data_IF_123726794445
#
_entry.id   IF_123726794445
#
_cell.length_a   1.000
_cell.length_b   1.000
_cell.length_c   1.000
_cell.angle_alpha   90.00
_cell.angle_beta   90.00
_cell.angle_gamma   90.00
#
_symmetry.space_group_name_H-M   'P 1'
#
loop_
_entity.id
_entity.type
_entity.pdbx_description
1 polymer ?
#
# COMPACT_ATOMS: atom_id res chain seq x y z
N UNK A 1 28.06 23.19 26.14
CA UNK A 1 29.31 21.94 24.95
C UNK A 1 30.36 23.16 24.93
N UNK A 2 31.47 21.90 24.72
CA UNK A 2 32.59 22.99 24.41
C UNK A 2 32.36 23.18 22.44
N UNK A 3 33.36 24.14 22.11
CA UNK A 3 33.53 24.58 20.57
C UNK A 3 33.52 23.48 20.05
N UNK A 4 34.60 22.39 20.08
CA UNK A 4 34.96 21.00 19.29
C UNK A 4 33.32 20.14 19.34
N UNK A 5 32.64 20.53 20.36
CA UNK A 5 30.86 19.54 20.27
C UNK A 5 30.12 20.32 19.38
N UNK A 6 30.04 21.36 19.51
CA UNK A 6 29.41 22.39 18.70
C UNK A 6 29.62 22.75 17.00
N UNK A 7 31.16 22.09 17.08
CA UNK A 7 31.52 21.87 15.57
C UNK A 7 30.94 20.66 15.48
N UNK A 8 31.80 19.60 16.15
CA UNK A 8 31.23 18.35 15.57
C UNK A 8 29.66 17.87 15.31
N UNK A 9 28.84 18.88 16.03
CA UNK A 9 27.17 18.46 15.48
C UNK A 9 27.15 19.70 14.41
N UNK A 10 27.33 20.61 14.05
CA UNK A 10 27.63 21.53 12.95
C UNK A 10 28.07 20.61 11.72
N UNK A 11 29.15 19.55 11.66
CA UNK A 11 29.61 18.91 10.46
C UNK A 11 28.65 17.37 10.74
N UNK A 12 28.01 16.79 11.79
CA UNK A 12 27.21 15.73 11.30
C UNK A 12 25.90 16.16 10.35
N UNK A 13 25.56 17.59 11.18
CA UNK A 13 24.12 17.96 10.68
C UNK A 13 23.88 18.84 8.80
N UNK A 14 25.08 18.78 8.65
CA UNK A 14 25.69 19.71 7.27
C UNK A 14 25.74 18.08 6.65
N UNK A 15 26.11 17.44 6.78
CA UNK A 15 26.78 15.86 6.23
C UNK A 15 24.88 15.55 5.80
N UNK A 16 24.91 15.24 6.87
CA UNK A 16 23.37 14.38 6.71
C UNK A 16 22.23 15.43 6.56
N UNK A 17 22.35 16.63 6.04
CA UNK A 17 21.96 17.59 4.90
C UNK A 17 22.05 17.45 3.46
N UNK A 18 23.47 17.11 3.36
CA UNK A 18 24.08 16.77 1.96
C UNK A 18 24.04 15.66 1.53
N UNK A 19 23.69 14.54 2.29
CA UNK A 19 23.27 13.32 2.00
C UNK A 19 21.98 13.64 1.48
N UNK A 20 20.75 14.19 2.06
CA UNK A 20 19.66 14.07 2.06
C UNK A 20 19.35 15.05 0.54
N UNK A 21 19.99 16.00 0.49
CA UNK A 21 19.98 16.83 -1.52
C UNK A 21 20.60 15.59 -2.00
N UNK A 22 21.52 14.78 -2.18
CA UNK A 22 21.66 14.02 -3.27
C UNK A 22 20.69 13.21 -3.21
N UNK A 23 19.70 12.35 -2.83
CA UNK A 23 18.70 11.67 -3.12
C UNK A 23 17.12 12.59 -3.79
N UNK A 24 17.43 13.68 -3.81
CA UNK A 24 16.51 14.27 -4.54
C UNK A 24 16.54 14.31 -5.86
N UNK A 25 17.64 14.35 -6.79
CA UNK A 25 17.60 14.81 -8.14
C UNK A 25 17.36 13.43 -8.44
N UNK A 26 18.00 12.19 -8.44
CA UNK A 26 17.84 10.68 -8.70
C UNK A 26 15.92 10.62 -9.14
N UNK A 27 14.98 11.41 -8.36
CA UNK A 27 13.83 10.69 -7.82
C UNK A 27 13.39 11.25 -9.63
N UNK A 28 14.39 11.99 -10.50
CA UNK A 28 13.35 12.09 -11.77
C UNK A 28 14.06 11.61 -12.56
N UNK A 29 14.78 10.76 -12.53
CA UNK A 29 15.82 10.22 -13.38
C UNK A 29 14.44 8.95 -13.87
N UNK A 30 14.87 8.73 -15.65
CA UNK A 30 14.01 7.99 -15.84
C UNK A 30 12.98 8.13 -16.39
N UNK A 31 12.15 9.17 -15.99
CA UNK A 31 10.80 9.63 -16.36
C UNK A 31 10.81 10.71 -17.47
N UNK A 32 9.70 10.88 -18.38
CA UNK A 32 9.31 12.06 -18.75
C UNK A 32 8.92 13.23 -18.73
N UNK A 33 8.68 14.04 -19.44
CA UNK A 33 8.69 15.31 -19.02
C UNK A 33 6.84 15.52 -18.15
N UNK A 34 6.05 14.22 -18.53
CA UNK A 34 4.44 14.52 -17.99
C UNK A 34 4.52 13.97 -16.49
N UNK A 35 5.46 12.83 -16.60
CA UNK A 35 5.83 12.33 -15.31
C UNK A 35 5.81 13.24 -14.22
N UNK A 36 7.09 14.00 -14.29
CA UNK A 36 7.59 14.50 -13.41
C UNK A 36 6.65 15.87 -13.32
N UNK A 37 5.72 16.12 -14.00
CA UNK A 37 4.94 17.72 -13.62
C UNK A 37 3.64 16.96 -13.51
N UNK A 38 3.02 16.06 -13.72
CA UNK A 38 1.42 15.63 -13.68
C UNK A 38 1.34 15.63 -11.68
N UNK A 39 0.16 16.53 -11.56
CA UNK A 39 -0.78 15.98 -10.07
C UNK A 39 -0.38 15.06 -9.64
N UNK A 40 0.03 14.28 -8.83
CA UNK A 40 0.03 13.05 -8.05
C UNK A 40 -0.79 13.19 -6.81
N UNK A 41 -1.45 14.09 -6.40
CA UNK A 41 -2.40 14.32 -4.94
C UNK A 41 -3.25 15.46 -5.65
N UNK A 42 -4.72 15.75 -5.17
CA UNK A 42 -5.50 16.89 -5.30
C UNK A 42 -4.92 18.44 -5.21
N UNK A 43 -3.57 18.35 -4.60
CA UNK A 43 -3.34 19.66 -3.94
C UNK A 43 -1.94 20.33 -5.01
N UNK A 44 -2.24 19.21 -6.07
CA UNK A 44 -1.39 20.01 -7.11
C UNK A 44 0.27 19.35 -6.69
N UNK A 45 0.44 18.55 -6.35
CA UNK A 45 1.58 18.05 -5.27
C UNK A 45 2.73 17.10 -6.88
N UNK A 46 3.67 17.17 -7.20
CA UNK A 46 4.18 16.59 -8.29
C UNK A 46 5.51 16.29 -8.07
N UNK A 47 6.76 15.39 -8.83
CA UNK A 47 8.08 15.64 -8.29
C UNK A 47 8.85 16.90 -8.92
N UNK A 48 8.64 17.44 -10.05
CA UNK A 48 9.24 18.34 -10.34
C UNK A 48 9.45 19.78 -9.50
N UNK A 49 8.38 20.09 -9.17
CA UNK A 49 7.38 20.58 -7.75
C UNK A 49 8.06 20.69 -6.58
N UNK A 50 8.36 19.84 -6.05
CA UNK A 50 8.98 19.50 -5.16
C UNK A 50 10.10 19.70 -5.10
N UNK A 51 10.88 19.80 -6.26
CA UNK A 51 11.94 19.85 -6.57
C UNK A 51 12.40 21.79 -6.54
N UNK A 52 11.25 22.44 -6.95
CA UNK A 52 11.12 24.16 -7.06
C UNK A 52 10.84 24.55 -5.74
N UNK A 53 9.92 23.36 -4.92
CA UNK A 53 10.16 24.18 -4.00
C UNK A 53 10.96 23.76 -2.63
N UNK A 54 12.08 22.77 -2.63
CA UNK A 54 13.21 22.68 -1.36
C UNK A 54 14.19 23.67 -2.48
N UNK A 55 14.37 24.14 -3.38
CA UNK A 55 15.62 25.66 -4.32
C UNK A 55 14.38 26.69 -3.61
N UNK A 56 13.45 26.77 -3.59
CA UNK A 56 13.05 28.50 -2.76
C UNK A 56 12.99 28.24 -1.07
N UNK A 57 13.09 26.88 -0.58
CA UNK A 57 13.47 26.80 0.82
C UNK A 57 14.96 27.21 0.91
N UNK A 58 15.83 25.98 0.25
CA UNK A 58 17.20 26.69 0.57
C UNK A 58 17.80 27.79 0.46
N UNK A 59 17.25 28.45 -0.77
CA UNK A 59 17.60 29.56 -0.50
C UNK A 59 17.04 30.75 0.03
N UNK A 60 15.62 31.10 0.69
CA UNK A 60 15.78 31.45 1.59
C UNK A 60 16.01 31.17 3.19
N UNK A 61 15.67 30.21 3.76
CA UNK A 61 16.59 29.97 4.97
C UNK A 61 17.94 29.76 5.02
N UNK A 62 18.59 29.79 4.30
CA UNK A 62 19.91 29.89 4.26
C UNK A 62 20.45 31.63 3.64
N UNK A 63 19.71 32.11 2.55
CA UNK A 63 20.09 33.11 2.24
C UNK A 63 19.43 34.67 3.50
N UNK A 64 18.09 34.67 2.71
CA UNK A 64 17.34 35.91 3.29
C UNK A 64 17.61 35.95 5.50
N UNK A 65 17.14 34.34 5.97
CA UNK A 65 17.10 34.48 7.26
C UNK A 65 18.33 35.30 7.61
N UNK A 66 19.69 34.38 7.45
CA UNK A 66 20.69 35.37 7.74
C UNK A 66 21.49 36.45 7.61
N UNK A 67 20.96 37.37 6.86
CA UNK A 67 21.34 38.46 5.55
C UNK A 67 22.18 37.97 4.72
N UNK A 68 22.40 36.77 4.18
CA UNK A 68 23.24 36.51 2.68
C UNK A 68 22.50 36.33 1.35
N UNK A 69 21.81 37.01 0.96
CA UNK A 69 20.85 36.81 -0.17
C UNK A 69 21.27 35.95 -1.26
N UNK A 70 20.05 35.65 -1.97
CA UNK A 70 20.28 34.98 -2.75
C UNK A 70 20.60 35.19 -3.98
N UNK A 71 21.23 35.01 -5.07
CA UNK A 71 21.56 35.94 -6.20
C UNK A 71 20.45 36.07 -7.44
N UNK A 72 19.69 35.17 -7.22
CA UNK A 72 18.60 35.10 -8.32
C UNK A 72 17.32 35.40 -7.67
N UNK A 73 16.48 35.69 -8.46
CA UNK A 73 14.82 35.74 -7.92
C UNK A 73 14.47 34.24 -7.47
N UNK A 74 13.63 34.76 -6.73
CA UNK A 74 13.13 34.06 -5.14
C UNK A 74 11.44 34.05 -5.60
N UNK A 75 10.53 33.30 -5.93
CA UNK A 75 9.23 33.71 -6.10
C UNK A 75 8.40 34.63 -4.54
N UNK A 76 7.54 35.42 -4.95
CA UNK A 76 6.98 36.35 -3.77
C UNK A 76 6.25 35.64 -3.12
N UNK A 77 5.88 36.16 -1.98
CA UNK A 77 5.15 35.35 -0.62
C UNK A 77 4.70 36.19 0.11
N UNK A 78 3.53 36.05 0.80
CA UNK A 78 3.03 36.73 1.59
C UNK A 78 3.43 36.87 2.82
N UNK A 79 3.01 37.58 4.24
CA UNK A 79 3.72 38.13 5.84
C UNK A 79 3.52 36.43 6.24
N UNK A 80 2.96 35.10 5.92
CA UNK A 80 3.42 34.28 6.59
C UNK A 80 4.06 33.06 5.71
N UNK A 81 4.91 33.96 5.01
CA UNK A 81 5.52 33.03 4.23
C UNK A 81 5.01 31.67 3.34
N UNK A 82 3.66 32.04 2.43
CA UNK A 82 2.91 31.44 1.42
C UNK A 82 2.82 31.88 0.21
N UNK A 83 2.92 31.10 -0.70
CA UNK A 83 2.83 30.89 -2.07
C UNK A 83 1.86 29.89 -2.52
N UNK A 84 1.11 29.96 -2.75
CA UNK A 84 0.02 28.76 -3.59
C UNK A 84 0.78 28.15 -4.59
N UNK A 85 1.59 29.04 -5.51
CA UNK A 85 2.23 28.52 -7.15
C UNK A 85 3.63 28.14 -6.66
N UNK A 86 4.43 28.01 -5.42
CA UNK A 86 5.82 27.59 -5.17
C UNK A 86 5.64 26.12 -6.02
N UNK A 87 5.36 25.14 -6.06
CA UNK A 87 5.08 23.54 -6.22
C UNK A 87 4.66 23.79 -8.10
N UNK A 88 4.08 24.83 -8.36
CA UNK A 88 4.01 25.19 -10.05
C UNK A 88 4.79 25.65 -11.07
N UNK A 89 5.61 24.15 -11.87
CA UNK A 89 6.15 24.40 -12.58
C UNK A 89 5.92 24.57 -13.98
N UNK A 90 5.39 26.42 -14.94
CA UNK A 90 5.07 26.31 -16.02
C UNK A 90 5.52 25.66 -17.54
N UNK A 91 5.04 25.78 -18.52
CA UNK A 91 5.48 24.71 -19.55
C UNK A 91 6.89 25.55 -19.86
N UNK A 92 6.95 26.68 -19.87
CA UNK A 92 8.23 27.27 -20.69
C UNK A 92 9.31 27.36 -18.93
N UNK A 93 8.84 26.57 -18.30
CA UNK A 93 10.14 26.79 -16.99
C UNK A 93 10.43 25.05 -17.39
N UNK A 94 11.76 24.94 -18.02
CA UNK A 94 12.16 23.53 -18.55
C UNK A 94 12.66 23.07 -17.21
N UNK A 95 12.71 21.27 -16.99
CA UNK A 95 13.57 20.47 -16.11
C UNK A 95 14.90 21.08 -15.79
N UNK A 96 15.88 21.45 -16.94
CA UNK A 96 17.24 21.03 -16.13
C UNK A 96 17.34 22.87 -15.97
N UNK A 97 16.73 24.11 -15.91
CA UNK A 97 16.73 25.47 -15.34
C UNK A 97 16.23 24.68 -13.85
N UNK A 98 15.27 24.52 -13.42
CA UNK A 98 14.94 23.81 -12.27
C UNK A 98 15.32 23.08 -11.61
N UNK A 99 16.41 22.25 -11.97
CA UNK A 99 16.95 21.13 -11.78
C UNK A 99 18.90 21.80 -11.26
N UNK A 100 18.99 22.84 -12.00
CA UNK A 100 20.04 23.79 -12.09
C UNK A 100 19.63 24.87 -10.88
N UNK A 101 18.60 25.23 -10.90
CA UNK A 101 18.11 26.41 -9.66
C UNK A 101 18.17 25.50 -8.19
N UNK A 102 18.09 24.59 -8.31
CA UNK A 102 18.00 23.78 -6.76
C UNK A 102 19.60 23.54 -6.88
N UNK A 103 20.86 22.88 -7.66
CA UNK A 103 21.84 23.00 -7.23
C UNK A 103 22.54 24.08 -6.90
N UNK A 104 22.09 25.29 -7.42
CA UNK A 104 22.59 26.27 -7.10
C UNK A 104 22.45 27.36 -5.87
N UNK A 105 20.67 26.52 -5.15
CA UNK A 105 20.32 27.20 -4.08
C UNK A 105 21.01 26.49 -2.74
N UNK A 106 21.06 24.67 -3.25
CA UNK A 106 21.91 24.04 -1.88
C UNK A 106 23.43 24.53 -2.11
N UNK A 107 24.00 24.49 -3.08
CA UNK A 107 25.31 25.43 -2.91
C UNK A 107 25.55 27.01 -2.04
N UNK A 108 24.86 27.70 -2.32
CA UNK A 108 24.49 28.76 -2.07
C UNK A 108 24.29 28.53 0.07
N UNK A 109 23.11 27.64 0.31
CA UNK A 109 23.03 27.22 1.42
C UNK A 109 24.35 26.68 2.34
N UNK A 110 25.52 25.67 1.20
CA UNK A 110 26.42 25.25 2.46
C UNK A 110 27.45 26.07 2.08
N UNK A 111 28.12 26.85 1.56
CA UNK A 111 28.70 28.87 1.84
C UNK A 111 27.50 29.42 2.82
N UNK A 112 26.79 29.38 3.10
CA UNK A 112 26.51 29.80 4.32
C UNK A 112 26.30 29.16 5.50
N UNK A 113 26.11 27.92 5.42
CA UNK A 113 26.89 26.79 6.31
C UNK A 113 27.86 27.11 7.13
N UNK A 114 28.85 26.92 5.93
CA UNK A 114 30.00 26.85 6.27
C UNK A 114 30.80 28.23 6.76
N UNK A 115 30.45 29.65 6.00
CA UNK A 115 30.70 30.65 6.55
C UNK A 115 30.15 30.99 7.99
N UNK A 116 29.36 30.74 8.85
CA UNK A 116 28.53 30.85 10.21
C UNK A 116 28.82 30.05 11.09
N UNK A 117 29.27 30.37 12.42
CA UNK A 117 28.96 29.46 13.52
C UNK A 117 27.54 28.84 13.78
N UNK A 118 27.53 27.90 14.69
CA UNK A 118 25.73 26.92 14.79
C UNK A 118 25.15 27.72 15.52
N UNK A 119 25.51 28.88 16.21
CA UNK A 119 25.21 29.59 17.33
C UNK A 119 24.38 31.18 16.24
N UNK A 120 24.76 31.23 15.30
CA UNK A 120 24.44 32.45 14.40
C UNK A 120 22.99 32.66 14.78
N UNK A 121 22.81 33.85 14.74
CA UNK A 121 21.06 34.06 14.69
C UNK A 121 20.15 34.50 13.30
N UNK A 122 19.84 33.95 13.09
CA UNK A 122 19.13 34.73 11.81
C UNK A 122 17.57 34.83 12.33
N UNK A 123 17.07 35.90 10.82
CA UNK A 123 15.73 36.32 11.23
C UNK A 123 14.43 35.66 9.96
N UNK A 124 13.83 35.25 10.83
CA UNK A 124 12.59 34.61 10.28
C UNK A 124 11.06 35.28 10.76
N UNK A 125 10.68 36.15 10.38
CA UNK A 125 9.54 36.71 10.44
C UNK A 125 7.93 36.00 10.51
N UNK A 126 7.82 34.72 9.86
CA UNK A 126 7.03 34.09 9.64
C UNK A 126 6.54 32.60 10.84
N UNK A 127 8.04 32.97 11.74
CA UNK A 127 7.87 31.82 12.82
C UNK A 127 7.48 32.82 14.39
N UNK A 128 6.98 33.88 14.80
CA UNK A 128 6.78 34.57 15.57
C UNK A 128 7.89 34.67 16.27
N UNK A 129 8.65 34.15 16.52
CA UNK A 129 10.23 34.28 17.19
C UNK A 129 10.95 34.33 16.34
N UNK A 130 11.65 36.20 16.09
CA UNK A 130 12.57 36.59 15.34
C UNK A 130 13.94 36.04 15.46
N UNK A 131 14.22 35.54 16.31
CA UNK A 131 15.70 35.40 16.88
C UNK A 131 15.85 33.59 16.31
N UNK A 132 16.24 32.83 15.56
CA UNK A 132 16.48 31.77 15.38
C UNK A 132 18.21 31.24 15.23
N UNK A 133 19.22 30.25 16.03
CA UNK A 133 20.45 29.45 15.79
C UNK A 133 20.22 29.15 14.39
N UNK A 134 21.63 29.43 13.46
CA UNK A 134 21.57 28.25 12.49
C UNK A 134 21.36 26.72 12.86
N UNK A 135 21.58 26.22 14.20
CA UNK A 135 21.27 25.04 14.32
C UNK A 135 19.85 24.46 14.15
N UNK A 136 19.28 25.30 14.67
CA UNK A 136 17.40 25.09 14.23
C UNK A 136 17.17 25.21 12.93
N UNK A 137 17.68 25.95 11.89
CA UNK A 137 17.48 26.01 10.78
C UNK A 137 17.70 25.21 9.61
N UNK A 138 19.18 24.56 10.45
CA UNK A 138 19.62 23.08 9.63
C UNK A 138 19.08 21.85 9.88
N UNK A 139 18.51 21.76 10.91
CA UNK A 139 17.60 21.06 11.78
C UNK A 139 16.15 21.16 10.86
N UNK A 140 15.78 22.18 10.68
CA UNK A 140 14.69 22.44 9.64
C UNK A 140 14.42 22.06 8.78
N UNK A 141 15.30 22.41 7.94
CA UNK A 141 15.76 22.09 6.37
C UNK A 141 16.10 20.66 6.23
N UNK A 142 16.38 20.02 7.36
CA UNK A 142 17.05 18.66 6.83
C UNK A 142 15.72 17.83 7.31
N UNK A 143 14.56 18.30 8.40
CA UNK A 143 13.45 17.50 8.16
C UNK A 143 12.56 17.74 6.92
N UNK A 144 12.37 19.09 6.56
CA UNK A 144 11.80 19.84 5.09
C UNK A 144 12.20 18.68 4.09
N UNK A 145 13.73 18.43 3.40
CA UNK A 145 14.15 17.68 2.63
C UNK A 145 13.60 16.14 2.93
N UNK A 146 13.42 15.63 4.51
CA UNK A 146 13.33 14.38 4.43
C UNK A 146 12.00 13.81 3.86
N UNK A 147 11.35 15.13 4.40
CA UNK A 147 10.12 15.14 4.64
C UNK A 147 9.22 14.68 3.00
N UNK A 148 10.02 15.61 2.35
CA UNK A 148 9.90 15.32 0.32
C UNK A 148 10.10 14.49 0.07
N UNK A 149 11.64 13.65 0.40
CA UNK A 149 12.18 12.68 -0.16
C UNK A 149 10.88 11.77 0.17
N UNK A 150 10.42 11.52 1.30
CA UNK A 150 9.26 10.51 1.55
C UNK A 150 8.08 10.48 0.09
N UNK A 151 7.41 11.91 0.51
CA UNK A 151 6.54 12.26 -0.66
C UNK A 151 7.20 11.63 -1.98
N UNK A 152 8.27 11.86 -2.29
CA UNK A 152 9.11 11.22 -3.55
C UNK A 152 9.09 10.05 -3.54
N UNK A 153 9.52 9.21 -3.27
CA UNK A 153 9.84 7.59 -2.76
C UNK A 153 7.88 7.01 -3.02
N UNK A 154 7.09 7.69 -1.86
CA UNK A 154 6.03 7.68 -2.77
C UNK A 154 5.37 7.49 -3.91
N UNK A 155 5.67 8.84 -4.52
CA UNK A 155 5.01 9.19 -6.31
C UNK A 155 6.00 8.39 -7.27
N UNK A 156 7.13 7.97 -6.58
CA UNK A 156 7.68 6.99 -7.72
C UNK A 156 7.11 5.29 -7.99
N UNK A 157 6.72 5.05 -6.48
CA UNK A 157 6.09 3.82 -6.14
C UNK A 157 4.69 3.79 -7.02
N UNK A 158 4.07 4.90 -7.37
CA UNK A 158 2.99 5.08 -8.08
C UNK A 158 3.19 5.05 -9.23
N UNK A 159 3.97 5.66 -9.56
CA UNK A 159 4.62 6.01 -11.04
C UNK A 159 5.38 4.21 -12.01
N UNK A 160 6.40 4.25 -11.11
CA UNK A 160 6.73 2.93 -11.72
C UNK A 160 7.21 1.69 -10.77
N UNK A 161 6.69 1.63 -10.14
CA UNK A 161 6.87 0.46 -8.67
C UNK A 161 7.90 0.70 -8.18
N UNK A 162 8.99 1.96 -8.28
CA UNK A 162 9.79 1.53 -8.02
C UNK A 162 10.15 2.43 -6.35
N UNK A 163 10.73 1.63 -5.77
CA UNK A 163 11.24 1.92 -4.01
C UNK A 163 12.83 1.93 -3.79
N UNK A 164 12.97 3.31 -2.57
CA UNK A 164 13.91 3.67 -2.41
C UNK A 164 15.17 4.07 -3.31
N UNK A 165 16.84 4.13 -2.86
CA UNK A 165 17.56 4.68 -3.94
C UNK A 165 18.04 4.11 -4.82
N UNK A 166 17.96 2.66 -5.63
CA UNK A 166 18.23 1.66 -6.56
C UNK A 166 16.75 2.10 -7.34
N UNK A 167 17.29 2.34 -8.88
CA UNK A 167 16.34 2.82 -9.49
C UNK A 167 16.13 1.47 -10.53
N UNK A 168 16.22 0.87 -9.90
CA UNK A 168 15.93 -0.79 -11.05
C UNK A 168 14.19 -1.21 -10.77
N UNK A 169 13.94 -1.73 -11.96
CA UNK A 169 12.38 -2.44 -12.05
C UNK A 169 12.54 -3.65 -11.13
N UNK A 170 10.84 -4.09 -10.72
CA UNK A 170 10.84 -5.09 -10.01
C UNK A 170 11.17 -6.36 -10.92
N UNK A 171 11.56 -7.17 -10.06
CA UNK A 171 11.45 -8.57 -10.81
C UNK A 171 9.85 -9.36 -10.54
N UNK A 172 9.32 -10.47 -11.87
CA UNK A 172 8.15 -10.36 -11.61
C UNK A 172 7.50 -11.20 -10.20
N UNK A 173 8.84 -11.86 -9.38
CA UNK A 173 8.69 -12.57 -7.99
C UNK A 173 8.34 -11.19 -7.19
N UNK A 174 9.18 -10.12 -7.26
CA UNK A 174 8.76 -9.07 -5.98
C UNK A 174 7.16 -8.73 -6.80
N UNK A 175 6.80 -8.24 -7.45
CA UNK A 175 5.93 -7.93 -8.22
C UNK A 175 4.29 -8.74 -8.14
N UNK A 176 4.84 -10.52 -7.67
CA UNK A 176 3.84 -11.15 -7.05
C UNK A 176 3.83 -10.93 -5.31
N UNK A 177 5.05 -10.90 -4.93
CA UNK A 177 5.03 -10.89 -3.59
C UNK A 177 3.96 -9.59 -2.94
N UNK A 178 4.28 -8.39 -4.02
CA UNK A 178 3.72 -7.14 -3.32
C UNK A 178 1.93 -7.32 -3.57
N UNK A 179 2.13 -7.82 -4.74
CA UNK A 179 0.48 -7.93 -5.15
C UNK A 179 -0.47 -8.92 -3.95
N UNK A 180 0.86 -10.08 -3.80
CA UNK A 180 0.15 -10.75 -2.67
C UNK A 180 0.33 -9.79 -1.26
N UNK A 181 1.07 -9.19 -0.82
CA UNK A 181 1.44 -8.13 0.04
C UNK A 181 0.06 -7.34 0.10
N UNK A 182 -0.10 -6.47 -0.57
CA UNK A 182 -1.48 -5.62 -1.18
C UNK A 182 -2.61 -6.13 -0.72
N UNK A 183 -3.10 -7.24 -1.65
CA UNK A 183 -4.25 -7.91 -0.98
C UNK A 183 -4.99 -8.31 0.20
N UNK A 184 -3.50 -9.39 0.74
CA UNK A 184 -3.61 -8.87 2.39
C UNK A 184 -3.95 -7.93 2.87
N UNK A 185 -3.35 -6.80 2.78
CA UNK A 185 -3.25 -5.49 3.88
C UNK A 185 -4.79 -4.66 3.31
N UNK A 186 -5.50 -4.70 2.05
CA UNK A 186 -6.43 -4.52 1.67
C UNK A 186 -7.84 -5.35 2.44
N UNK A 187 -7.80 -6.47 2.52
CA UNK A 187 -8.61 -7.53 2.71
C UNK A 187 -8.64 -7.20 4.46
N UNK A 188 -7.14 -7.09 5.05
CA UNK A 188 -7.30 -6.56 6.58
C UNK A 188 -8.42 -4.96 6.68
N UNK A 189 -7.90 -4.30 5.84
CA UNK A 189 -8.83 -3.35 6.09
C UNK A 189 -10.73 -2.98 6.00
N UNK A 190 -10.71 -4.25 4.90
CA UNK A 190 -11.69 -4.41 4.65
C UNK A 190 -12.63 -4.95 5.49
N UNK A 191 -12.23 -5.75 6.64
CA UNK A 191 -13.05 -6.23 7.68
C UNK A 191 -12.76 -5.28 8.65
N UNK A 192 -11.87 -4.69 9.36
CA UNK A 192 -11.68 -3.43 10.23
C UNK A 192 -12.51 -2.44 10.02
N UNK A 193 -12.73 -2.43 9.31
CA UNK A 193 -13.39 -0.83 9.00
C UNK A 193 -15.07 -1.64 8.72
N UNK A 194 -15.40 -2.81 8.59
CA UNK A 194 -16.68 -3.25 8.20
C UNK A 194 -17.59 -3.08 6.60
N UNK A 195 -16.43 -3.38 6.00
CA UNK A 195 -17.00 -3.07 4.40
C UNK A 195 -16.79 -4.25 3.61
N UNK A 196 -16.40 -5.77 4.78
CA UNK A 196 -17.04 -7.28 4.10
C UNK A 196 -18.36 -7.40 4.37
N UNK A 197 -18.77 -7.02 5.72
CA UNK A 197 -20.01 -7.23 6.28
C UNK A 197 -20.14 -6.30 7.32
N UNK A 198 -21.63 -5.64 6.96
CA UNK A 198 -22.37 -4.89 7.93
C UNK A 198 -21.65 -4.75 9.20
N UNK A 199 -21.43 -3.85 10.30
CA UNK A 199 -22.06 -4.22 11.58
C UNK A 199 -23.03 -4.77 12.16
N UNK A 200 -22.73 -6.17 12.71
CA UNK A 200 -23.87 -6.89 13.55
C UNK A 200 -24.87 -7.85 12.73
N UNK A 201 -23.93 -8.02 11.15
CA UNK A 201 -24.55 -8.54 10.17
C UNK A 201 -24.60 -10.34 11.27
N UNK A 202 -25.68 -10.95 10.96
CA UNK A 202 -25.85 -12.36 11.16
C UNK A 202 -25.68 -13.10 9.85
N UNK A 203 -24.51 -13.81 9.51
CA UNK A 203 -23.95 -14.67 8.68
C UNK A 203 -25.19 -15.94 8.93
N UNK A 204 -25.81 -16.35 7.51
CA UNK A 204 -26.67 -17.45 7.05
C UNK A 204 -25.67 -18.72 7.80
N UNK A 205 -25.74 -19.98 8.72
CA UNK A 205 -25.44 -21.10 8.88
C UNK A 205 -25.90 -21.84 7.91
N UNK A 206 -26.64 -22.06 7.13
CA UNK A 206 -27.36 -22.93 6.35
C UNK A 206 -27.37 -22.75 5.16
N UNK A 207 -27.52 -23.83 3.82
CA UNK A 207 -27.96 -23.39 2.47
C UNK A 207 -28.50 -24.88 2.12
N UNK A 208 -29.65 -25.12 1.92
CA UNK A 208 -30.58 -26.57 2.03
C UNK A 208 -30.85 -26.61 0.20
N UNK A 209 -30.50 -27.78 0.20
CA UNK A 209 -30.65 -27.78 -1.62
C UNK A 209 -30.77 -29.54 -2.21
N UNK A 210 -31.75 -30.09 -2.93
CA UNK A 210 -32.34 -31.38 -3.11
C UNK A 210 -30.55 -32.58 -2.96
N UNK A 211 -29.79 -32.04 -3.37
CA UNK A 211 -28.73 -32.42 -3.99
C UNK A 211 -27.36 -32.20 -3.11
N UNK A 212 -27.50 -31.54 -2.07
CA UNK A 212 -26.76 -31.42 -1.25
C UNK A 212 -27.17 -30.16 0.31
N UNK A 213 -26.52 -30.17 0.84
CA UNK A 213 -26.44 -29.40 2.30
C UNK A 213 -24.89 -28.33 2.73
N UNK A 214 -25.14 -27.34 2.43
CA UNK A 214 -23.87 -26.01 3.13
C UNK A 214 -24.06 -25.60 4.80
N UNK A 215 -23.10 -26.07 5.28
CA UNK A 215 -22.71 -25.59 7.07
C UNK A 215 -21.53 -25.20 7.38
N UNK A 216 -21.01 -24.55 8.02
CA UNK A 216 -19.90 -24.07 8.23
C UNK A 216 -18.65 -24.71 8.78
N UNK A 217 -17.84 -24.58 8.24
CA UNK A 217 -16.79 -25.73 7.87
C UNK A 217 -16.22 -25.35 9.36
N UNK A 218 -16.08 -26.29 9.86
CA UNK A 218 -14.64 -26.94 11.19
C UNK A 218 -14.37 -28.08 11.12
N UNK A 219 -13.46 -27.99 12.71
CA UNK A 219 -12.72 -28.80 12.69
C UNK A 219 -13.49 -30.48 12.94
N UNK A 220 -14.45 -30.78 13.45
CA UNK A 220 -15.46 -31.76 13.22
C UNK A 220 -15.65 -32.51 11.79
N UNK A 221 -15.38 -31.73 10.99
CA UNK A 221 -15.04 -32.12 9.36
C UNK A 221 -13.70 -33.01 8.54
N UNK A 222 -12.77 -32.74 9.86
CA UNK A 222 -11.85 -32.69 9.12
C UNK A 222 -10.65 -33.80 8.52
N UNK A 223 -11.18 -35.33 9.13
CA UNK A 223 -11.37 -36.40 8.18
C UNK A 223 -11.86 -36.39 6.77
N UNK A 224 -13.33 -36.18 6.77
CA UNK A 224 -14.07 -35.87 5.91
C UNK A 224 -13.53 -35.55 4.30
N UNK A 225 -13.11 -33.96 5.49
CA UNK A 225 -12.61 -33.08 4.18
C UNK A 225 -11.47 -33.31 3.57
N UNK A 226 -10.96 -33.92 4.61
CA UNK A 226 -9.36 -33.92 4.02
C UNK A 226 -9.19 -35.33 2.93
N UNK A 227 -10.22 -36.29 2.92
CA UNK A 227 -10.58 -37.30 2.50
C UNK A 227 -11.29 -36.94 0.77
N UNK A 228 -11.67 -35.63 1.04
CA UNK A 228 -12.65 -35.06 -0.08
C UNK A 228 -11.90 -34.41 -1.34
N UNK A 229 -11.10 -33.67 -0.27
CA UNK A 229 -9.89 -32.60 -1.58
C UNK A 229 -8.97 -33.58 -1.98
N UNK A 230 -8.39 -34.42 -1.28
CA UNK A 230 -6.90 -35.51 -1.23
C UNK A 230 -7.56 -36.67 -2.58
N UNK A 231 -8.70 -36.78 -2.81
CA UNK A 231 -9.21 -37.82 -3.53
C UNK A 231 -9.50 -36.75 -4.80
N UNK A 232 -9.69 -35.42 -5.25
CA UNK A 232 -9.81 -34.81 -5.72
C UNK A 232 -9.38 -33.50 -6.50
N UNK A 233 -7.68 -33.57 -6.25
CA UNK A 233 -6.51 -32.51 -6.45
C UNK A 233 -6.84 -32.14 -7.66
N UNK A 234 -6.89 -33.17 -8.55
CA UNK A 234 -6.55 -32.93 -10.64
C UNK A 234 -7.62 -31.91 -10.94
N UNK A 235 -9.28 -32.73 -10.38
CA UNK A 235 -10.71 -31.89 -10.62
C UNK A 235 -10.41 -30.78 -9.79
N UNK A 236 -10.12 -30.15 -8.69
CA UNK A 236 -10.21 -29.03 -7.83
C UNK A 236 -9.25 -27.88 -8.75
N UNK A 237 -8.09 -28.48 -8.96
CA UNK A 237 -6.85 -27.41 -10.07
C UNK A 237 -7.52 -26.95 -11.55
N UNK A 238 -8.43 -27.81 -12.04
CA UNK A 238 -9.14 -27.64 -13.00
C UNK A 238 -10.81 -27.15 -12.69
N UNK A 239 -11.19 -26.89 -11.83
CA UNK A 239 -12.42 -26.17 -11.76
C UNK A 239 -12.07 -24.78 -11.70
N UNK A 240 -12.42 -24.00 -12.79
CA UNK A 240 -12.36 -22.61 -12.73
C UNK A 240 -12.59 -21.82 -11.80
N UNK A 241 -12.19 -20.56 -10.99
CA UNK A 241 -12.29 -20.21 -9.86
C UNK A 241 -11.01 -20.18 -9.01
N UNK A 242 -10.09 -20.99 -9.00
CA UNK A 242 -8.92 -21.40 -7.88
C UNK A 242 -7.70 -20.64 -8.79
N UNK A 243 -7.37 -19.30 -9.04
CA UNK A 243 -6.73 -18.61 -9.91
C UNK A 243 -5.01 -18.75 -9.56
N UNK A 244 -4.70 -19.00 -8.36
CA UNK A 244 -3.73 -19.19 -8.11
C UNK A 244 -2.67 -20.53 -8.41
N UNK A 245 -3.63 -21.50 -9.01
CA UNK A 245 -3.16 -22.94 -9.17
C UNK A 245 -2.31 -23.90 -8.39
N UNK A 246 -2.30 -23.54 -7.26
CA UNK A 246 -1.30 -23.47 -6.03
C UNK A 246 -2.08 -24.78 -4.79
N UNK A 247 -3.85 -24.44 -4.77
CA UNK A 247 -4.36 -25.08 -4.34
C UNK A 247 -4.90 -25.96 -5.13
N UNK A 248 -5.62 -27.44 -4.30
CA UNK A 248 -4.87 -28.01 -3.44
C UNK A 248 -3.48 -28.54 -3.79
N UNK A 249 -2.59 -28.45 -2.87
CA UNK A 249 -0.71 -28.89 -3.04
C UNK A 249 -1.15 -30.26 -3.57
N UNK A 250 -0.49 -30.15 -4.97
CA UNK A 250 0.11 -31.81 -5.25
C UNK A 250 0.64 -32.79 -4.42
N UNK A 251 1.12 -32.36 -3.37
CA UNK A 251 1.76 -33.47 -2.87
C UNK A 251 0.91 -33.72 -1.19
N UNK A 252 0.07 -33.35 -1.71
CA UNK A 252 -1.52 -33.16 -0.02
C UNK A 252 -0.41 -32.68 1.03
N UNK A 253 -0.94 -32.62 2.28
CA UNK A 253 -1.27 -32.10 3.69
C UNK A 253 -1.17 -33.44 4.80
N UNK A 254 -1.09 -33.33 5.77
CA UNK A 254 -1.02 -34.12 6.57
C UNK A 254 -2.81 -33.77 7.53
N UNK A 255 -3.50 -34.98 8.21
CA UNK A 255 -4.56 -34.51 8.61
C UNK A 255 -4.41 -33.27 9.77
N UNK A 256 -3.03 -32.62 10.47
CA UNK A 256 -2.95 -32.06 11.21
C UNK A 256 -2.68 -30.50 11.17
N UNK A 257 -1.97 -30.98 9.21
CA UNK A 257 -2.14 -29.15 8.63
C UNK A 257 -3.64 -28.97 8.55
N UNK A 258 -4.49 -29.73 7.83
CA UNK A 258 -6.00 -30.03 7.43
C UNK A 258 -6.65 -29.28 8.57
N UNK A 259 -6.99 -30.11 9.49
CA UNK A 259 -7.19 -29.38 11.08
C UNK A 259 -6.73 -28.11 11.93
N UNK A 260 -5.64 -27.51 11.22
CA UNK A 260 -5.01 -26.14 11.44
C UNK A 260 -6.05 -25.49 10.79
N UNK A 261 -6.27 -25.81 9.36
CA UNK A 261 -6.86 -25.06 8.52
C UNK A 261 -7.95 -24.69 8.55
N UNK A 262 -8.73 -25.77 8.89
CA UNK A 262 -10.14 -25.97 8.98
C UNK A 262 -10.69 -24.91 10.66
N UNK A 263 -9.63 -25.11 11.78
CA UNK A 263 -9.69 -24.36 12.42
C UNK A 263 -9.94 -22.61 12.88
N UNK A 264 -8.93 -22.22 11.12
CA UNK A 264 -8.47 -20.99 11.06
C UNK A 264 -9.81 -20.75 10.14
N UNK A 265 -10.61 -21.48 9.53
CA UNK A 265 -11.98 -21.22 8.85
C UNK A 265 -13.06 -21.26 9.52
N UNK A 266 -13.34 -21.87 10.42
CA UNK A 266 -14.35 -21.65 11.55
C UNK A 266 -13.62 -20.69 12.56
N UNK A 267 -12.46 -20.04 12.61
CA UNK A 267 -12.63 -18.78 13.14
C UNK A 267 -13.32 -17.52 12.19
N UNK A 268 -12.21 -17.49 11.34
CA UNK A 268 -13.09 -16.25 10.22
C UNK A 268 -14.30 -16.25 10.60
N UNK A 269 -14.84 -17.48 10.32
CA UNK A 269 -16.56 -17.04 10.15
C UNK A 269 -17.05 -16.69 11.46
N UNK A 270 -16.80 -16.94 12.94
CA UNK A 270 -17.55 -16.60 13.62
C UNK A 270 -17.06 -14.90 13.66
N UNK A 271 -15.22 -14.40 13.22
CA UNK A 271 -15.57 -13.02 13.71
C UNK A 271 -15.79 -12.45 12.22
N UNK A 272 -16.22 -13.11 11.66
CA UNK A 272 -16.38 -11.96 10.11
C UNK A 272 -15.93 -11.85 8.79
N UNK A 273 -14.60 -12.29 8.80
CA UNK A 273 -13.39 -12.73 8.36
C UNK A 273 -13.68 -13.12 7.12
N UNK A 274 -14.51 -14.24 6.85
CA UNK A 274 -14.51 -14.79 5.75
C UNK A 274 -15.50 -15.97 6.20
N UNK A 275 -16.22 -16.65 5.38
CA UNK A 275 -17.40 -17.50 5.41
C UNK A 275 -17.22 -18.68 4.49
N UNK A 276 -16.35 -19.61 5.41
CA UNK A 276 -16.35 -21.03 4.66
C UNK A 276 -17.50 -21.96 5.38
N UNK A 277 -18.13 -22.69 4.06
CA UNK A 277 -19.20 -24.00 4.35
C UNK A 277 -18.83 -25.25 3.69
N UNK A 278 -18.49 -26.50 4.55
CA UNK A 278 -18.50 -27.39 3.44
C UNK A 278 -19.77 -28.15 3.35
N UNK A 279 -19.28 -28.50 2.10
CA UNK A 279 -20.78 -29.07 1.32
C UNK A 279 -20.79 -30.65 1.52
N UNK A 280 -22.06 -31.22 1.82
CA UNK A 280 -22.77 -32.22 2.15
C UNK A 280 -23.64 -32.77 1.76
N UNK A 281 -23.70 -34.65 1.15
CA UNK A 281 -24.44 -34.74 0.79
C UNK A 281 -25.85 -35.27 1.71
N UNK A 282 -26.72 -34.91 1.68
CA UNK A 282 -27.78 -34.84 2.07
C UNK A 282 -28.60 -36.32 2.43
N UNK A 283 -28.31 -37.76 2.07
CA UNK A 283 -28.56 -38.73 1.64
C UNK A 283 -27.74 -39.36 2.48
N UNK A 284 -26.61 -38.88 3.22
CA UNK A 284 -26.44 -39.56 4.30
C UNK A 284 -27.07 -39.30 5.49
N UNK A 285 -27.15 -39.96 6.58
CA UNK A 285 -28.05 -39.36 8.00
C UNK A 285 -26.71 -38.40 8.73
N UNK A 286 -26.49 -38.35 9.82
CA UNK A 286 -25.63 -37.82 11.33
C UNK A 286 -24.11 -38.01 10.77
N UNK A 287 -23.90 -38.81 9.67
CA UNK A 287 -22.36 -38.72 8.80
C UNK A 287 -22.34 -37.76 8.22
N UNK A 288 -21.63 -36.71 8.38
CA UNK A 288 -20.97 -36.22 7.33
C UNK A 288 -20.35 -36.22 6.36
N UNK A 289 -20.84 -37.29 5.39
CA UNK A 289 -20.22 -36.93 4.04
C UNK A 289 -20.31 -35.60 3.16
N UNK A 290 -18.60 -35.34 3.13
CA UNK A 290 -18.22 -34.50 3.13
C UNK A 290 -18.25 -34.41 1.23
N UNK A 291 -18.58 -33.59 0.68
CA UNK A 291 -18.57 -33.67 -0.99
C UNK A 291 -17.81 -32.35 -2.11
N UNK A 292 -18.01 -30.99 -0.76
CA UNK A 292 -17.05 -30.52 -1.54
C UNK A 292 -16.69 -29.01 -0.33
N UNK A 293 -16.75 -27.94 -0.86
CA UNK A 293 -16.30 -26.85 0.02
C UNK A 293 -16.75 -25.49 -0.64
N UNK A 294 -17.16 -24.15 -0.20
CA UNK A 294 -17.46 -23.12 -0.65
C UNK A 294 -17.01 -22.05 0.34
N UNK A 295 -16.23 -20.73 -0.71
CA UNK A 295 -15.23 -20.23 0.61
C UNK A 295 -16.01 -18.53 0.24
N UNK A 296 -16.26 -18.10 1.02
CA UNK A 296 -16.77 -16.17 0.60
C UNK A 296 -15.68 -15.38 1.14
N UNK A 297 -14.36 -14.87 0.91
CA UNK A 297 -13.69 -13.73 1.57
C UNK A 297 -13.91 -12.67 0.60
N UNK A 298 -13.04 -11.82 1.42
CA UNK A 298 -13.39 -10.08 0.44
C UNK A 298 -12.62 -10.17 -0.51
N UNK A 299 -13.35 -9.81 -1.58
CA UNK A 299 -12.41 -9.33 -2.56
C UNK A 299 -11.28 -8.27 -2.49
N UNK A 300 -10.14 -8.63 -3.04
CA UNK A 300 -9.25 -7.60 -3.14
C UNK A 300 -9.04 -6.51 -4.48
N UNK A 301 -10.43 -6.09 -4.81
CA UNK A 301 -10.65 -5.48 -6.25
C UNK A 301 -11.74 -4.82 -5.95
N UNK A 302 -12.52 -4.54 -6.94
CA UNK A 302 -13.73 -3.52 -7.12
C UNK A 302 -14.94 -4.26 -6.55
N UNK A 303 -15.22 -6.05 -6.57
CA UNK A 303 -15.83 -6.81 -5.79
C UNK A 303 -15.68 -6.59 -4.45
N UNK A 304 -16.98 -7.08 -3.87
CA UNK A 304 -17.10 -7.26 -3.05
C UNK A 304 -16.92 -8.00 -1.63
N UNK A 305 -16.58 -9.60 -2.58
CA UNK A 305 -16.60 -11.02 -2.34
C UNK A 305 -15.65 -11.98 -3.38
N UNK A 306 -15.13 -12.72 -3.03
CA UNK A 306 -14.42 -13.53 -4.09
C UNK A 306 -15.00 -14.79 -3.74
N UNK A 307 -16.55 -15.43 -5.06
CA UNK A 307 -16.71 -16.52 -4.55
C UNK A 307 -16.31 -17.76 -5.14
N UNK A 308 -15.91 -19.26 -4.32
CA UNK A 308 -15.18 -19.87 -4.61
C UNK A 308 -16.11 -21.18 -4.23
N UNK A 309 -16.16 -22.43 -5.18
CA UNK A 309 -16.49 -23.37 -5.14
C UNK A 309 -16.14 -24.63 -6.01
N UNK A 310 -16.38 -25.84 -4.95
CA UNK A 310 -15.56 -27.02 -5.43
C UNK A 310 -16.54 -28.54 -4.81
N UNK A 311 -17.01 -29.29 -6.00
CA UNK A 311 -16.82 -30.74 -5.16
C UNK A 311 -15.91 -31.71 -5.82
N UNK A 312 -16.15 -32.75 -5.10
CA UNK A 312 -15.43 -34.05 -5.33
C UNK A 312 -15.61 -34.64 -6.87
N UNK A 313 -14.15 -35.30 -7.22
CA UNK A 313 -14.28 -35.47 -8.80
C UNK A 313 -15.62 -36.57 -9.13
N UNK A 314 -15.92 -37.45 -8.13
CA UNK A 314 -16.98 -38.32 -8.61
C UNK A 314 -18.80 -37.92 -8.45
N UNK A 315 -18.35 -36.30 -7.85
CA UNK A 315 -19.41 -35.74 -7.87
C UNK A 315 -19.52 -33.99 -8.66
N UNK A 316 -18.37 -34.33 -9.84
CA UNK A 316 -18.19 -32.79 -10.26
C UNK A 316 -19.92 -32.75 -11.38
N UNK A 317 -20.60 -33.35 -11.23
CA UNK A 317 -21.94 -32.84 -12.01
C UNK A 317 -22.48 -31.41 -11.06
N UNK A 318 -22.19 -31.54 -9.48
CA UNK A 318 -22.60 -30.52 -9.11
C UNK A 318 -22.13 -29.42 -8.89
N UNK A 319 -20.55 -28.90 -9.42
CA UNK A 319 -20.17 -27.95 -9.51
C UNK A 319 -20.75 -27.05 -9.83
N UNK A 320 -22.15 -27.01 -10.84
CA UNK A 320 -22.49 -26.08 -11.34
C UNK A 320 -23.99 -25.43 -10.53
N UNK A 321 -24.62 -26.48 -10.30
CA UNK A 321 -25.20 -26.66 -9.64
C UNK A 321 -24.88 -25.83 -7.93
N UNK A 322 -24.23 -25.86 -7.92
CA UNK A 322 -23.58 -25.55 -6.54
C UNK A 322 -23.63 -24.18 -6.94
N UNK A 323 -22.21 -23.57 -7.52
CA UNK A 323 -22.04 -22.41 -7.89
C UNK A 323 -23.56 -21.94 -8.24
N UNK A 324 -24.39 -22.13 -8.88
CA UNK A 324 -25.76 -21.43 -9.32
C UNK A 324 -26.66 -21.21 -8.07
N UNK A 325 -26.68 -22.42 -6.74
CA UNK A 325 -27.32 -22.05 -5.74
C UNK A 325 -26.59 -21.05 -4.68
N UNK A 326 -25.63 -21.04 -4.68
CA UNK A 326 -24.91 -20.37 -4.37
C UNK A 326 -25.01 -18.75 -4.65
N UNK A 327 -25.09 -18.31 -5.81
CA UNK A 327 -25.23 -17.06 -6.23
C UNK A 327 -26.28 -16.85 -6.15
N UNK A 328 -27.67 -17.46 -5.97
CA UNK A 328 -28.78 -17.01 -5.83
C UNK A 328 -28.83 -16.88 -4.05
N UNK A 329 -27.86 -17.58 -3.19
CA UNK A 329 -28.12 -17.34 -1.79
C UNK A 329 -27.23 -16.04 -1.58
N UNK A 330 -26.44 -15.59 -2.16
CA UNK A 330 -25.83 -14.32 -2.14
C UNK A 330 -26.76 -13.18 -2.96
N UNK A 331 -27.59 -13.35 -3.95
CA UNK A 331 -28.17 -12.23 -3.80
C UNK A 331 -29.28 -12.48 -2.99
N UNK A 332 -29.95 -12.87 -2.37
CA UNK A 332 -31.36 -13.24 -1.34
C UNK A 332 -30.61 -13.19 0.60
N UNK A 333 -29.47 -13.30 0.51
CA UNK A 333 -29.25 -13.63 1.93
C UNK A 333 -28.02 -13.01 2.79
N UNK A 334 -27.43 -12.50 1.59
CA UNK A 334 -26.03 -11.73 1.86
C UNK A 334 -26.15 -10.22 1.57
N UNK A 335 -25.02 -9.58 2.14
CA UNK A 335 -24.96 -7.83 2.15
C UNK A 335 -24.60 -7.33 0.61
N UNK A 336 -23.84 -8.29 0.02
CA UNK A 336 -23.09 -8.05 -1.16
C UNK A 336 -23.94 -7.64 -2.59
N UNK A 337 -23.26 -6.74 -3.25
CA UNK A 337 -23.99 -6.53 -4.49
C UNK A 337 -22.74 -6.71 -5.63
N UNK A 338 -21.76 -6.90 -5.03
CA UNK A 338 -21.10 -7.19 -6.69
C UNK A 338 -20.08 -8.24 -6.31
N UNK A 339 -20.45 -9.86 -6.46
CA UNK A 339 -19.42 -11.14 -6.00
C UNK A 339 -18.81 -11.23 -7.39
N UNK A 340 -17.66 -11.16 -7.03
CA UNK A 340 -16.83 -12.14 -8.01
C UNK A 340 -16.98 -13.03 -8.06
N UNK A 341 -16.98 -14.48 -9.20
CA UNK A 341 -17.27 -15.44 -9.24
C UNK A 341 -16.53 -16.04 -10.42
N UNK A 342 -15.09 -16.04 -10.17
CA UNK A 342 -14.06 -16.51 -10.94
C UNK A 342 -14.52 -18.02 -11.92
N UNK A 343 -13.99 -17.68 -13.35
CA UNK A 343 -14.74 -18.72 -14.18
C UNK A 343 -16.05 -18.87 -14.28
N UNK A 344 -17.30 -18.45 -13.85
CA UNK A 344 -18.69 -18.07 -14.09
C UNK A 344 -19.27 -17.42 -14.71
#
# INVERSE_FOLDING_TARGET
MSDDALQAAKSHLHHCLRRAREEVLPNLDGLDEYDVRRPMAPTGLNLLGLVKHLTFYEASYFGFVFGRPYPEPIPEVDENFHNADLMWVPVHETRDEVIDAYRRACRHADDTIEALPLSAVGRIPWWGTNDVPLFNVMTHMLGETRQHLGHMDLIRELLDGRIGKAVVPLTPGEETDFARRWRRTERAARVAGHRFVPEGFVAPRSLAHDAFRLEPLGPAYNSADHAAWMSSIEHIRATPGFPDGDWPPVTGMSLEENAADLTRHAHDFEIGRGFTFTVLDPSDGDGANVIGCVYLYPAADEHDVVVQSWVRADRAHLDTPLADAVAAWIESDWPWTNPDRPGR
#
